data_IF_136163724233
#
_entry.id   IF_136163724233
#
_cell.length_a   1.000
_cell.length_b   1.000
_cell.length_c   1.000
_cell.angle_alpha   90.00
_cell.angle_beta   90.00
_cell.angle_gamma   90.00
#
_symmetry.space_group_name_H-M   'P 1'
#
loop_
_entity.id
_entity.type
_entity.pdbx_description
1 polymer ?
#
# COMPACT_ATOMS: atom_id res chain seq x y z
N UNK A 1 -29.20 -47.79 59.80
CA UNK A 1 -28.85 -46.64 60.39
C UNK A 1 -27.34 -46.20 59.36
N UNK A 2 -27.50 -45.20 58.83
CA UNK A 2 -25.85 -44.37 58.51
C UNK A 2 -25.12 -45.09 57.32
N UNK A 3 -23.98 -44.61 56.28
CA UNK A 3 -24.37 -42.88 55.47
C UNK A 3 -24.44 -43.61 54.44
N UNK A 4 -24.75 -42.39 53.83
CA UNK A 4 -24.23 -41.84 52.49
C UNK A 4 -23.27 -41.43 52.56
N UNK A 5 -22.18 -41.75 51.26
CA UNK A 5 -21.23 -40.55 50.41
C UNK A 5 -21.28 -41.10 49.07
N UNK A 6 -21.60 -40.26 48.33
CA UNK A 6 -21.70 -39.98 46.62
C UNK A 6 -20.07 -39.23 46.76
N UNK A 7 -19.28 -39.57 45.45
CA UNK A 7 -18.36 -38.53 44.76
C UNK A 7 -18.61 -39.23 43.39
N UNK A 8 -18.88 -37.42 43.01
CA UNK A 8 -19.20 -37.13 41.75
C UNK A 8 -17.43 -36.62 41.51
N UNK A 9 -17.45 -37.20 40.38
CA UNK A 9 -15.87 -36.97 39.53
C UNK A 9 -16.23 -35.75 38.42
N UNK A 10 -15.86 -34.81 38.99
CA UNK A 10 -16.32 -33.70 38.02
C UNK A 10 -15.23 -33.59 36.58
N UNK A 11 -15.81 -33.69 35.61
CA UNK A 11 -15.33 -33.07 34.23
C UNK A 11 -14.64 -31.95 34.14
N UNK A 12 -13.69 -31.72 34.62
CA UNK A 12 -12.71 -30.57 34.24
C UNK A 12 -12.06 -31.07 32.55
N UNK A 13 -12.73 -30.82 31.69
CA UNK A 13 -12.92 -30.37 30.52
C UNK A 13 -11.83 -29.26 30.44
N UNK A 14 -10.05 -28.91 30.54
CA UNK A 14 -9.78 -27.87 30.23
C UNK A 14 -10.09 -27.30 29.12
N UNK A 15 -10.49 -26.13 28.90
CA UNK A 15 -10.85 -25.17 27.75
C UNK A 15 -9.32 -24.40 28.31
N UNK A 16 -8.57 -25.16 27.53
CA UNK A 16 -7.41 -24.56 26.93
C UNK A 16 -7.59 -23.67 25.72
N UNK A 17 -7.80 -21.94 25.82
CA UNK A 17 -7.73 -21.05 25.06
C UNK A 17 -6.67 -21.40 23.66
N UNK A 18 -7.16 -22.46 22.83
CA UNK A 18 -6.92 -22.25 21.35
C UNK A 18 -5.90 -21.10 21.02
N UNK A 19 -4.33 -20.76 21.12
CA UNK A 19 -3.92 -19.95 20.77
C UNK A 19 -4.10 -20.16 18.69
N UNK A 20 -5.40 -19.73 18.26
CA UNK A 20 -5.81 -19.78 16.96
C UNK A 20 -4.16 -18.95 16.31
N UNK A 21 -3.70 -19.84 15.09
CA UNK A 21 -2.79 -18.98 14.77
C UNK A 21 -3.96 -18.01 13.71
N UNK A 22 -3.42 -16.67 14.33
CA UNK A 22 -4.15 -15.12 13.84
C UNK A 22 -3.71 -15.89 12.35
N UNK A 23 -4.65 -15.64 11.92
CA UNK A 23 -4.99 -16.15 9.80
C UNK A 23 -4.39 -14.14 9.40
N UNK A 24 -3.53 -14.95 8.79
CA UNK A 24 -2.61 -13.48 7.68
C UNK A 24 -3.46 -12.80 7.03
N UNK A 25 -4.50 -12.00 7.14
CA UNK A 25 -5.31 -11.39 6.00
C UNK A 25 -4.55 -10.98 4.99
N UNK A 26 -5.22 -11.33 3.99
CA UNK A 26 -4.19 -10.65 2.88
C UNK A 26 -4.98 -9.76 2.03
N UNK A 27 -5.13 -8.92 2.09
CA UNK A 27 -6.01 -7.72 1.44
C UNK A 27 -5.45 -7.42 -0.59
N UNK A 28 -4.37 -7.75 -0.69
CA UNK A 28 -3.83 -7.59 -2.13
C UNK A 28 -2.88 -9.23 -2.26
N UNK A 29 -3.25 -9.87 -3.42
CA UNK A 29 -2.22 -10.85 -4.08
C UNK A 29 -1.68 -9.87 -5.18
N UNK A 30 -0.56 -10.08 -5.24
CA UNK A 30 0.00 -9.58 -6.63
C UNK A 30 0.88 -10.20 -6.97
N UNK A 31 1.31 -10.79 -8.40
CA UNK A 31 2.66 -10.88 -9.06
C UNK A 31 2.48 -10.82 -10.36
N UNK A 32 3.67 -10.47 -10.74
CA UNK A 32 4.25 -10.04 -12.33
C UNK A 32 3.76 -11.02 -13.22
N UNK A 33 3.06 -10.83 -14.28
CA UNK A 33 3.40 -11.77 -15.88
C UNK A 33 4.60 -11.40 -16.24
N UNK A 34 5.56 -12.63 -16.42
CA UNK A 34 6.68 -12.84 -16.98
C UNK A 34 6.84 -12.87 -17.97
N UNK A 35 7.63 -12.42 -19.17
CA UNK A 35 8.29 -12.70 -20.35
C UNK A 35 7.61 -13.90 -21.27
N UNK A 36 7.36 -14.86 -21.50
CA UNK A 36 6.90 -16.03 -22.19
C UNK A 36 6.59 -15.80 -23.41
N UNK A 37 6.95 -16.93 -24.54
CA UNK A 37 6.09 -17.30 -25.60
C UNK A 37 4.91 -17.20 -25.62
N UNK A 38 4.21 -17.81 -24.80
CA UNK A 38 2.63 -18.26 -24.30
C UNK A 38 2.80 -17.70 -23.14
N UNK A 39 1.44 -17.02 -22.85
CA UNK A 39 0.70 -16.53 -21.85
C UNK A 39 -0.83 -16.82 -21.54
N UNK A 40 -0.89 -17.40 -20.40
CA UNK A 40 -2.30 -17.80 -19.70
C UNK A 40 -2.60 -16.70 -18.61
N UNK A 41 -3.51 -16.06 -18.55
CA UNK A 41 -3.66 -15.27 -17.68
C UNK A 41 -5.34 -16.13 -16.61
N UNK A 42 -5.18 -15.98 -15.48
CA UNK A 42 -6.09 -16.25 -14.72
C UNK A 42 -7.13 -15.56 -14.75
N UNK A 43 -8.32 -15.76 -14.75
CA UNK A 43 -9.91 -15.37 -15.13
C UNK A 43 -10.24 -14.37 -13.81
N UNK A 44 -9.66 -15.39 -12.45
CA UNK A 44 -10.20 -14.85 -11.00
C UNK A 44 -9.30 -13.62 -11.05
N UNK A 45 -7.72 -13.12 -11.34
CA UNK A 45 -7.30 -11.96 -11.12
C UNK A 45 -7.74 -10.53 -12.31
N UNK A 46 -7.39 -9.33 -11.96
CA UNK A 46 -7.00 -8.34 -12.61
C UNK A 46 -5.65 -8.11 -13.22
N UNK A 47 -5.74 -7.39 -14.41
CA UNK A 47 -4.09 -7.28 -15.05
C UNK A 47 -4.55 -5.78 -15.19
N UNK A 48 -2.73 -5.43 -15.09
CA UNK A 48 -2.67 -4.03 -15.03
C UNK A 48 -1.81 -3.69 -16.04
N UNK A 49 -1.57 -3.28 -17.28
CA UNK A 49 -0.77 -3.23 -18.23
C UNK A 49 -0.17 -1.52 -18.25
N UNK A 50 0.79 -1.22 -17.74
CA UNK A 50 1.66 -0.18 -18.38
C UNK A 50 2.80 -0.12 -19.25
N UNK A 51 2.92 1.10 -20.08
CA UNK A 51 3.75 1.05 -20.85
C UNK A 51 4.91 2.47 -20.78
N UNK A 52 6.50 2.10 -20.76
CA UNK A 52 7.06 3.16 -20.55
C UNK A 52 8.33 2.89 -21.44
N UNK A 53 8.93 4.44 -22.12
CA UNK A 53 9.82 4.46 -22.64
C UNK A 53 11.25 4.36 -21.48
N UNK A 54 11.24 4.76 -20.40
CA UNK A 54 11.96 4.87 -19.25
C UNK A 54 11.70 3.46 -18.32
N UNK A 55 12.49 3.55 -16.93
CA UNK A 55 13.06 2.41 -16.06
C UNK A 55 11.34 3.18 -15.22
N UNK A 56 10.61 2.62 -14.87
CA UNK A 56 9.58 3.37 -14.16
C UNK A 56 9.03 2.13 -12.95
N UNK A 57 9.17 2.70 -11.79
CA UNK A 57 8.91 2.00 -10.71
C UNK A 57 7.66 2.58 -9.83
N UNK A 58 6.34 2.25 -11.20
CA UNK A 58 5.21 2.23 -10.40
C UNK A 58 4.31 1.88 -9.14
N UNK A 59 4.50 2.69 -7.85
CA UNK A 59 3.41 1.93 -6.77
C UNK A 59 1.91 2.60 -6.91
N UNK A 60 1.14 1.38 -6.69
CA UNK A 60 -0.23 1.25 -6.44
C UNK A 60 -0.91 1.53 -5.49
N UNK A 61 -1.89 1.54 -4.88
CA UNK A 61 -2.36 1.10 -3.49
C UNK A 61 -4.12 0.78 -3.89
N UNK A 62 -4.72 -0.02 -3.26
CA UNK A 62 -5.86 -0.61 -3.16
C UNK A 62 -6.49 0.33 -2.69
N UNK A 63 -7.77 0.69 -2.88
CA UNK A 63 -8.79 1.12 -2.15
C UNK A 63 -9.52 0.31 -1.52
N UNK A 64 -9.93 0.43 -0.08
CA UNK A 64 -10.72 -0.55 0.24
C UNK A 64 -12.20 -0.38 -0.24
N UNK A 65 -12.34 -1.73 -0.27
CA UNK A 65 -13.64 -2.62 -0.62
C UNK A 65 -14.28 -2.76 1.21
N UNK A 66 -15.95 -2.63 0.76
CA UNK A 66 -16.63 -2.34 2.24
C UNK A 66 -16.50 -3.73 2.97
N UNK A 67 -15.86 -5.02 2.42
CA UNK A 67 -15.51 -6.13 3.15
C UNK A 67 -13.75 -6.17 3.24
N UNK A 68 -12.93 -5.03 3.01
CA UNK A 68 -11.62 -5.05 2.97
C UNK A 68 -11.77 -4.10 4.76
N UNK A 69 -12.91 -3.25 4.20
CA UNK A 69 -12.51 -2.30 5.62
C UNK A 69 -13.12 -2.98 6.89
N UNK A 70 -14.37 -4.00 7.05
CA UNK A 70 -14.68 -4.45 7.55
C UNK A 70 -13.34 -5.51 8.47
N UNK A 71 -12.28 -6.26 7.62
CA UNK A 71 -11.65 -6.98 7.89
C UNK A 71 -10.92 -5.97 8.31
N UNK A 72 -10.42 -5.08 7.97
CA UNK A 72 -9.53 -3.82 8.82
C UNK A 72 -9.43 -3.27 9.88
N UNK A 73 -11.02 -3.10 10.35
CA UNK A 73 -11.44 -2.68 11.52
C UNK A 73 -11.68 -3.66 12.70
N UNK A 74 -11.65 -5.11 12.13
CA UNK A 74 -11.61 -6.16 13.26
C UNK A 74 -10.33 -6.83 13.48
N UNK A 75 -9.16 -6.15 12.74
CA UNK A 75 -7.64 -6.81 13.48
C UNK A 75 -7.74 -5.72 13.79
N UNK A 76 -7.56 -4.64 13.74
CA UNK A 76 -7.35 -3.03 14.44
C UNK A 76 -7.97 -3.35 15.49
N UNK A 77 -9.22 -3.71 15.84
CA UNK A 77 -9.94 -4.37 17.25
C UNK A 77 -8.96 -5.14 17.94
N UNK A 78 -8.90 -6.15 16.87
CA UNK A 78 -8.11 -7.32 17.85
C UNK A 78 -6.56 -6.94 18.52
N UNK A 79 -5.85 -5.84 17.62
CA UNK A 79 -4.58 -5.34 17.94
C UNK A 79 -4.83 -4.46 18.94
N UNK A 80 -5.68 -3.57 19.17
CA UNK A 80 -5.79 -2.76 20.34
C UNK A 80 -6.35 -3.76 21.67
N UNK A 81 -6.74 -4.42 21.76
CA UNK A 81 -7.08 -5.35 22.79
C UNK A 81 -5.69 -6.10 23.43
N UNK A 82 -4.90 -7.10 22.13
CA UNK A 82 -3.52 -6.93 22.32
C UNK A 82 -2.58 -5.90 22.44
N UNK A 83 -2.86 -4.55 22.60
CA UNK A 83 -1.99 -3.30 23.26
C UNK A 83 -2.10 -3.29 24.82
N UNK A 84 -3.60 -3.09 24.83
CA UNK A 84 -4.07 -2.96 26.09
C UNK A 84 -3.86 -4.03 27.28
N UNK A 85 -3.81 -5.57 27.13
CA UNK A 85 -3.27 -6.84 27.40
C UNK A 85 -1.49 -6.31 27.59
N UNK A 86 -1.19 -5.68 26.47
CA UNK A 86 0.57 -5.47 26.90
C UNK A 86 0.97 -4.64 27.70
N UNK A 87 0.09 -3.32 28.09
CA UNK A 87 0.01 -1.77 28.75
C UNK A 87 0.15 -2.34 30.08
N UNK A 88 -0.82 -3.55 30.63
CA UNK A 88 -1.21 -4.16 31.75
C UNK A 88 0.21 -4.82 32.55
N UNK A 89 1.09 -5.07 31.86
CA UNK A 89 2.53 -6.08 31.83
C UNK A 89 3.27 -4.86 31.94
N UNK A 90 3.43 -3.63 31.14
CA UNK A 90 4.22 -2.41 31.04
C UNK A 90 4.20 -1.95 32.04
N UNK A 91 2.98 -1.33 32.42
CA UNK A 91 2.32 -0.86 33.93
C UNK A 91 2.80 -1.03 35.08
N UNK A 92 2.28 -2.69 35.20
CA UNK A 92 3.11 -3.46 36.61
C UNK A 92 4.82 -3.48 36.52
N UNK A 93 5.59 -3.45 35.44
CA UNK A 93 6.78 -3.27 35.83
C UNK A 93 7.56 -1.87 35.75
N UNK A 94 7.11 -0.77 35.27
CA UNK A 94 6.70 0.86 35.48
C UNK A 94 6.76 0.48 36.78
N UNK A 95 5.78 0.41 37.81
CA UNK A 95 5.35 0.64 38.91
C UNK A 95 6.35 0.09 39.73
N UNK A 96 7.00 -0.97 39.49
CA UNK A 96 8.14 -1.97 40.01
C UNK A 96 9.60 -1.40 40.23
N UNK A 97 9.86 -0.89 39.24
CA UNK A 97 10.74 0.06 38.71
C UNK A 97 10.97 1.10 39.33
N UNK A 98 9.39 2.08 39.42
CA UNK A 98 9.81 3.52 40.32
C UNK A 98 9.80 3.26 41.65
N UNK A 99 9.52 1.70 42.11
CA UNK A 99 9.80 1.73 43.28
C UNK A 99 10.70 1.79 44.26
N UNK A 100 11.68 0.92 43.41
CA UNK A 100 13.26 0.49 43.21
C UNK A 100 13.78 1.60 43.17
N UNK A 101 13.46 2.71 42.04
CA UNK A 101 14.08 3.87 42.23
C UNK A 101 13.96 4.80 43.49
N UNK A 102 12.66 4.91 43.80
CA UNK A 102 12.37 5.76 44.80
C UNK A 102 12.79 5.22 45.95
N UNK A 103 12.98 4.09 46.24
CA UNK A 103 13.72 3.41 47.39
C UNK A 103 15.33 3.48 47.55
N UNK A 104 16.25 3.98 45.96
CA UNK A 104 17.62 3.94 46.28
C UNK A 104 17.96 5.08 47.10
N UNK A 105 18.80 4.59 47.95
CA UNK A 105 19.70 5.75 49.04
C UNK A 105 20.31 6.43 48.51
N UNK A 106 20.08 8.18 48.80
CA UNK A 106 21.43 9.21 48.55
C UNK A 106 22.68 8.69 48.61
N UNK A 107 23.79 8.56 47.42
CA UNK A 107 24.99 9.00 47.63
C UNK A 107 24.91 7.50 46.72
N UNK A 108 24.18 6.53 46.67
CA UNK A 108 24.40 5.34 46.11
C UNK A 108 23.69 4.90 44.40
N UNK A 109 24.71 4.79 43.36
CA UNK A 109 24.13 4.76 41.63
C UNK A 109 22.76 4.35 41.78
N UNK A 110 21.60 5.40 41.22
CA UNK A 110 20.36 5.41 40.84
C UNK A 110 20.45 4.64 39.51
N UNK A 111 19.13 3.67 39.34
CA UNK A 111 18.44 2.96 38.35
C UNK A 111 18.35 4.28 37.55
N UNK A 112 18.39 4.38 36.03
CA UNK A 112 17.14 5.42 35.45
C UNK A 112 15.96 5.38 36.22
N UNK A 113 15.46 6.73 35.59
CA UNK A 113 13.97 6.77 36.54
C UNK A 113 12.85 6.23 34.95
N UNK A 114 12.34 5.04 35.29
CA UNK A 114 11.54 4.83 34.12
C UNK A 114 10.37 5.57 33.83
N UNK A 115 10.21 5.58 32.13
CA UNK A 115 9.43 6.57 31.92
C UNK A 115 7.51 5.81 31.77
N UNK A 116 6.83 6.28 32.11
CA UNK A 116 5.70 5.62 32.79
C UNK A 116 4.41 5.39 31.09
N UNK A 117 4.09 4.25 31.46
CA UNK A 117 3.45 3.78 29.87
C UNK A 117 2.47 4.94 29.97
N UNK A 118 2.13 4.89 28.16
CA UNK A 118 0.67 5.39 27.99
C UNK A 118 -0.33 4.39 27.66
N UNK A 119 -1.35 4.61 28.30
CA UNK A 119 -2.65 3.51 27.71
C UNK A 119 -2.96 3.85 26.30
N UNK A 120 -3.07 2.29 25.49
CA UNK A 120 -3.30 2.43 24.51
C UNK A 120 -4.88 2.68 24.32
N UNK A 121 -5.28 3.72 23.43
CA UNK A 121 -6.88 3.69 22.95
C UNK A 121 -6.77 4.06 21.84
N UNK A 122 -7.85 4.44 21.07
CA UNK A 122 -8.45 4.30 19.74
C UNK A 122 -7.79 5.64 18.99
N UNK A 123 -7.38 6.82 19.63
CA UNK A 123 -6.50 7.81 19.22
C UNK A 123 -5.04 7.78 19.30
N UNK A 124 -4.97 6.80 20.07
CA UNK A 124 -3.23 6.99 19.95
C UNK A 124 -2.36 5.31 20.07
N UNK A 125 -3.72 4.83 19.71
CA UNK A 125 -2.88 3.49 19.17
C UNK A 125 -2.66 3.42 17.63
N UNK A 126 -1.10 2.52 17.26
CA UNK A 126 -0.54 2.76 15.64
C UNK A 126 -0.93 1.57 15.46
N UNK A 127 -1.47 1.32 14.18
CA UNK A 127 -1.86 0.42 13.92
C UNK A 127 -1.29 0.55 12.44
N UNK A 128 -0.80 -0.57 11.19
CA UNK A 128 -0.70 -0.16 10.13
C UNK A 128 -1.55 0.85 9.22
N UNK A 129 -1.23 1.68 8.73
CA UNK A 129 -2.50 1.94 7.78
C UNK A 129 -2.46 1.23 6.01
N UNK A 130 -4.04 1.20 6.01
CA UNK A 130 -4.73 0.18 4.93
C UNK A 130 -3.64 0.17 3.47
N UNK A 131 -3.03 1.74 3.47
CA UNK A 131 -2.35 2.08 2.07
C UNK A 131 -1.10 1.46 2.58
N UNK A 132 -0.35 1.04 3.54
CA UNK A 132 0.83 0.39 3.57
C UNK A 132 0.37 -1.30 3.36
N UNK A 133 -0.77 -1.71 3.52
CA UNK A 133 -1.14 -3.54 3.39
C UNK A 133 -1.57 -3.94 2.15
N UNK A 134 -2.05 -2.82 1.14
CA UNK A 134 -1.85 -2.67 -0.48
C UNK A 134 -1.23 -2.58 -0.86
N UNK A 135 0.27 -2.31 -1.16
CA UNK A 135 0.72 -1.71 -2.03
C UNK A 135 0.87 -2.50 -2.87
N UNK A 136 1.01 -2.02 -4.52
CA UNK A 136 1.35 -3.45 -5.94
C UNK A 136 2.54 -2.33 -6.12
N UNK A 137 3.68 -3.25 -6.45
CA UNK A 137 4.87 -2.22 -7.35
C UNK A 137 4.88 -3.29 -8.43
N UNK A 138 4.49 -1.98 -9.86
CA UNK A 138 4.83 -2.62 -11.29
C UNK A 138 6.28 -1.75 -11.88
N UNK A 139 6.75 -2.71 -12.38
CA UNK A 139 8.27 -2.49 -12.45
C UNK A 139 9.31 -2.01 -11.64
N UNK A 140 10.60 -1.24 -11.80
CA UNK A 140 10.70 -1.15 -13.29
C UNK A 140 11.49 -2.41 -14.00
N UNK A 141 11.83 -3.56 -12.93
CA UNK A 141 12.11 -5.29 -13.52
C UNK A 141 10.68 -5.71 -14.31
N UNK A 142 11.39 -6.63 -14.34
CA UNK A 142 10.08 -7.96 -15.04
C UNK A 142 9.61 -7.24 -15.98
N UNK A 143 10.13 -6.97 -16.90
CA UNK A 143 9.18 -6.40 -18.19
C UNK A 143 8.25 -7.53 -18.96
N UNK A 144 7.01 -7.11 -18.82
CA UNK A 144 6.59 -8.66 -19.82
C UNK A 144 6.92 -8.33 -21.65
N UNK A 145 7.04 -7.22 -21.83
CA UNK A 145 7.51 -6.86 -23.30
C UNK A 145 8.65 -5.64 -23.60
N UNK A 146 9.26 -5.98 -24.65
CA UNK A 146 10.21 -4.80 -25.62
C UNK A 146 9.43 -4.81 -26.71
N UNK A 147 9.44 -3.03 -26.87
CA UNK A 147 9.06 -3.19 -28.60
C UNK A 147 10.34 -3.42 -29.43
N UNK A 148 9.79 -3.78 -30.27
CA UNK A 148 10.82 -4.22 -31.32
C UNK A 148 11.84 -2.99 -31.99
N UNK A 149 13.14 -2.58 -32.26
CA UNK A 149 13.61 -1.65 -32.96
C UNK A 149 12.69 -0.44 -33.13
N UNK A 150 13.23 0.81 -32.81
CA UNK A 150 12.98 2.47 -33.03
C UNK A 150 12.32 3.14 -31.59
N UNK A 151 11.33 2.24 -31.12
CA UNK A 151 10.75 2.59 -30.04
C UNK A 151 11.33 1.92 -28.92
N UNK A 152 12.02 2.61 -27.74
CA UNK A 152 12.60 2.26 -26.82
C UNK A 152 11.55 1.61 -25.48
N UNK A 153 10.43 1.15 -25.96
CA UNK A 153 9.23 1.11 -24.48
C UNK A 153 9.26 -0.18 -24.05
N UNK A 154 8.84 -0.46 -23.28
CA UNK A 154 8.63 -1.68 -22.41
C UNK A 154 7.02 -1.65 -21.22
N UNK A 155 6.74 -2.73 -21.54
CA UNK A 155 5.19 -3.25 -21.52
C UNK A 155 5.73 -3.94 -20.11
N UNK A 156 4.67 -3.64 -19.21
CA UNK A 156 4.71 -4.03 -17.69
C UNK A 156 3.35 -4.73 -17.33
N UNK A 157 3.26 -5.90 -17.25
CA UNK A 157 1.95 -6.59 -16.73
C UNK A 157 1.95 -7.37 -15.74
N UNK A 158 1.16 -6.58 -14.50
CA UNK A 158 1.02 -7.48 -13.35
C UNK A 158 -0.74 -7.33 -12.92
N UNK A 159 -0.52 -8.87 -12.64
CA UNK A 159 -1.70 -9.64 -11.84
C UNK A 159 -1.63 -9.05 -10.58
N UNK A 160 -3.32 -8.87 -10.34
CA UNK A 160 -3.44 -8.51 -8.73
C UNK A 160 -4.76 -8.72 -8.38
N UNK A 161 -5.58 -8.74 -7.06
CA UNK A 161 -6.75 -8.53 -7.32
C UNK A 161 -7.67 -8.14 -7.53
N UNK A 162 -8.64 -7.96 -7.95
CA UNK A 162 -9.67 -6.71 -8.54
C UNK A 162 -9.99 -5.98 -7.56
N UNK A 163 -10.31 -4.91 -8.02
CA UNK A 163 -11.04 -3.76 -7.38
C UNK A 163 -10.19 -2.00 -8.07
N UNK A 164 -10.54 -1.44 -6.49
CA UNK A 164 -10.52 0.06 -7.27
C UNK A 164 -8.63 0.68 -6.86
N UNK A 165 -8.18 0.43 -7.27
CA UNK A 165 -6.74 1.08 -7.26
C UNK A 165 -6.17 2.95 -7.22
N UNK A 166 -5.46 2.93 -6.46
CA UNK A 166 -5.22 4.57 -7.00
C UNK A 166 -3.12 4.61 -7.46
N UNK A 167 -2.86 5.25 -8.10
CA UNK A 167 -1.54 5.48 -7.95
C UNK A 167 -0.88 6.17 -7.08
N UNK A 168 -0.25 6.02 -6.33
CA UNK A 168 0.57 6.05 -5.38
C UNK A 168 1.87 7.19 -5.78
N UNK A 169 2.58 6.73 -6.33
CA UNK A 169 3.74 7.52 -7.09
C UNK A 169 4.58 6.11 -8.19
N UNK A 170 5.80 6.85 -8.02
CA UNK A 170 6.67 6.70 -9.03
C UNK A 170 7.98 6.30 -7.69
N UNK A 171 7.71 5.65 -6.95
CA UNK A 171 8.26 4.90 -6.26
C UNK A 171 9.08 3.16 -6.09
N UNK A 172 10.08 2.48 -5.40
CA UNK A 172 9.99 1.40 -5.49
C UNK A 172 10.67 1.37 -3.92
N UNK A 173 10.56 -0.06 -3.20
CA UNK A 173 10.46 -0.80 -2.01
C UNK A 173 11.69 -1.79 -2.34
N UNK A 174 12.42 -1.67 -1.48
CA UNK A 174 13.79 -2.61 -1.64
C UNK A 174 13.59 -3.40 -1.16
N UNK A 175 14.58 -4.89 -0.65
CA UNK A 175 14.17 -5.86 -0.29
C UNK A 175 14.71 -5.88 0.94
N UNK A 176 15.59 -4.75 1.58
CA UNK A 176 15.75 -4.28 3.23
C UNK A 176 14.73 -3.34 3.40
N UNK A 177 13.86 -2.76 2.80
CA UNK A 177 12.79 -1.84 3.16
C UNK A 177 13.28 0.03 3.01
N UNK A 178 14.24 -0.15 2.18
CA UNK A 178 14.69 1.19 1.93
C UNK A 178 13.72 1.65 0.46
N UNK A 179 13.73 2.80 0.77
CA UNK A 179 12.44 3.57 -0.48
C UNK A 179 12.79 4.74 -1.05
N UNK A 180 12.73 4.75 -2.41
CA UNK A 180 12.99 5.65 -2.80
C UNK A 180 12.34 6.09 -4.25
N UNK A 181 12.11 7.41 -4.56
CA UNK A 181 11.09 7.77 -5.68
C UNK A 181 10.43 9.22 -5.01
N UNK A 182 9.38 9.66 -5.46
CA UNK A 182 8.42 10.56 -5.27
C UNK A 182 6.82 9.84 -5.07
N UNK A 183 6.15 10.49 -3.99
CA UNK A 183 4.42 9.89 -4.13
C UNK A 183 3.98 11.45 -4.91
N UNK A 184 2.62 10.97 -5.33
CA UNK A 184 1.64 11.93 -5.43
C UNK A 184 0.76 12.36 -4.94
N UNK A 185 1.69 12.37 -3.84
CA UNK A 185 0.80 13.15 -2.06
C UNK A 185 -0.08 14.29 -2.46
N UNK A 186 -0.16 14.63 -3.33
CA UNK A 186 -0.89 16.09 -3.44
C UNK A 186 -2.13 15.60 -4.57
N UNK A 187 -2.17 14.97 -5.14
CA UNK A 187 -3.17 14.83 -6.30
C UNK A 187 -3.22 13.64 -6.70
N UNK A 188 -3.93 12.53 -7.15
CA UNK A 188 -3.57 11.86 -8.37
C UNK A 188 -4.67 10.92 -8.91
N UNK A 189 -4.99 9.88 -9.67
CA UNK A 189 -5.75 9.14 -10.59
C UNK A 189 -5.86 7.75 -9.59
N UNK A 190 -7.55 7.17 -9.51
CA UNK A 190 -7.41 6.41 -9.50
C UNK A 190 -8.48 5.64 -10.84
N UNK A 191 -8.80 4.49 -10.78
CA UNK A 191 -9.33 3.63 -11.48
C UNK A 191 -9.83 2.07 -11.07
N UNK A 192 -10.64 1.12 -11.68
CA UNK A 192 -11.47 0.12 -11.40
C UNK A 192 -10.65 -0.76 -12.62
N UNK A 193 -9.78 -2.45 -11.68
CA UNK A 193 -9.24 -3.28 -12.06
C UNK A 193 -10.39 -4.26 -12.26
N UNK A 194 -10.54 -4.80 -13.36
CA UNK A 194 -11.75 -5.94 -12.49
C UNK A 194 -10.79 -7.52 -13.14
N UNK A 195 -11.77 -8.23 -12.64
CA UNK A 195 -11.14 -9.60 -12.70
C UNK A 195 -11.54 -10.26 -14.54
N UNK A 196 -10.74 -11.05 -15.08
CA UNK A 196 -10.21 -11.52 -16.36
C UNK A 196 -10.28 -10.42 -17.70
N UNK A 197 -9.77 -9.13 -16.93
CA UNK A 197 -9.72 -8.15 -17.93
C UNK A 197 -8.49 -7.29 -17.80
N UNK A 198 -7.41 -7.04 -18.75
CA UNK A 198 -6.46 -5.99 -18.60
C UNK A 198 -6.68 -4.77 -18.89
N UNK A 199 -6.24 -3.60 -17.61
CA UNK A 199 -6.79 -2.55 -17.67
C UNK A 199 -5.61 -2.15 -17.95
N UNK A 200 -5.35 -1.05 -18.87
CA UNK A 200 -4.13 -0.66 -19.88
C UNK A 200 -4.19 0.95 -18.83
N UNK A 201 -3.28 1.58 -18.34
CA UNK A 201 -3.61 2.07 -17.89
C UNK A 201 -2.86 3.73 -18.92
N UNK A 202 -2.36 2.99 -19.96
CA UNK A 202 -1.57 3.80 -20.61
C UNK A 202 0.18 4.41 -20.63
N UNK A 203 0.77 4.88 -21.12
CA UNK A 203 2.09 5.16 -21.23
C UNK A 203 2.88 6.50 -20.36
N UNK A 204 3.86 5.75 -19.43
CA UNK A 204 4.59 6.93 -18.77
C UNK A 204 5.98 7.03 -20.08
N UNK A 205 6.09 8.02 -20.39
CA UNK A 205 7.28 8.87 -20.72
C UNK A 205 8.20 9.94 -20.16
N UNK A 206 9.98 9.78 -20.85
CA UNK A 206 10.48 11.13 -20.46
C UNK A 206 9.30 12.40 -20.67
N UNK A 207 9.60 13.68 -20.08
CA UNK A 207 9.05 15.02 -20.35
C UNK A 207 10.57 15.88 -20.40
N UNK A 208 10.66 16.49 -21.06
CA UNK A 208 11.64 17.63 -21.65
C UNK A 208 11.36 18.88 -20.28
N UNK A 209 11.81 18.57 -19.29
CA UNK A 209 12.05 19.69 -18.39
C UNK A 209 13.29 20.61 -18.65
N UNK A 210 12.69 22.20 -18.82
CA UNK A 210 14.02 23.27 -18.79
C UNK A 210 14.70 23.52 -18.16
N UNK A 211 15.84 22.97 -18.20
CA UNK A 211 16.76 23.35 -17.02
C UNK A 211 16.69 24.14 -16.33
N UNK A 212 17.31 23.68 -14.99
CA UNK A 212 17.13 25.03 -14.31
C UNK A 212 18.16 26.15 -14.15
N UNK A 213 17.15 27.23 -13.94
CA UNK A 213 17.81 28.81 -14.09
C UNK A 213 19.29 28.44 -13.61
N UNK A 214 20.62 29.42 -13.73
CA UNK A 214 21.96 29.41 -13.05
C UNK A 214 21.48 29.43 -11.68
N UNK A 215 22.00 29.07 -11.03
CA UNK A 215 21.80 29.77 -9.36
C UNK A 215 20.61 28.94 -8.67
N UNK A 216 19.50 27.95 -9.59
CA UNK A 216 18.69 27.26 -8.99
C UNK A 216 18.81 25.79 -8.06
N UNK A 217 19.22 25.63 -6.96
CA UNK A 217 19.31 24.77 -6.30
C UNK A 217 18.75 23.71 -5.58
N UNK A 218 17.27 24.08 -6.15
CA UNK A 218 16.03 23.80 -4.99
C UNK A 218 16.08 22.37 -5.09
N UNK A 219 15.82 21.25 -4.43
CA UNK A 219 15.79 19.85 -4.58
C UNK A 219 15.24 19.48 -3.95
N UNK A 220 14.09 18.01 -4.49
CA UNK A 220 14.31 17.94 -5.44
C UNK A 220 13.69 18.81 -6.85
N UNK A 221 14.19 18.04 -8.31
CA UNK A 221 13.84 18.92 -9.29
C UNK A 221 11.91 17.86 -9.21
N UNK A 222 11.84 18.30 -10.08
CA UNK A 222 10.34 18.00 -10.35
C UNK A 222 10.65 16.84 -11.35
N UNK A 223 9.94 15.62 -11.35
CA UNK A 223 10.23 14.24 -12.33
C UNK A 223 9.53 14.60 -13.51
N UNK A 224 10.87 14.37 -15.07
CA UNK A 224 10.83 15.00 -15.67
C UNK A 224 9.61 13.59 -16.41
N UNK A 225 8.55 13.64 -16.06
CA UNK A 225 7.66 12.49 -16.26
C UNK A 225 6.25 13.01 -17.13
N UNK A 226 6.06 12.72 -18.20
CA UNK A 226 4.92 12.47 -18.77
C UNK A 226 4.07 10.90 -19.04
N UNK A 227 2.44 11.49 -18.78
CA UNK A 227 1.46 10.92 -18.56
C UNK A 227 0.66 10.45 -20.21
N UNK A 228 0.23 9.77 -20.87
CA UNK A 228 -0.62 9.59 -21.88
C UNK A 228 -1.71 8.56 -21.77
N UNK A 229 -2.94 8.58 -21.31
CA UNK A 229 -3.63 7.50 -21.24
C UNK A 229 -4.09 6.55 -21.78
N UNK A 230 -4.52 5.15 -22.19
CA UNK A 230 -4.47 4.26 -23.04
C UNK A 230 -5.72 4.61 -23.86
N UNK A 231 -5.45 4.31 -25.18
CA UNK A 231 -6.62 4.74 -26.40
C UNK A 231 -6.64 3.15 -26.49
N UNK A 232 -7.94 2.93 -26.94
CA UNK A 232 -8.32 1.47 -27.09
C UNK A 232 -7.40 1.17 -28.63
N UNK A 233 -7.29 -0.64 -28.63
CA UNK A 233 -7.12 -1.10 -29.94
C UNK A 233 -5.44 -0.22 -30.12
N UNK A 234 -4.97 0.39 -29.30
CA UNK A 234 -3.07 0.86 -29.26
C UNK A 234 -2.21 0.17 -28.33
N UNK A 235 -0.86 -0.41 -28.78
CA UNK A 235 0.10 -0.68 -28.74
C UNK A 235 -0.06 -1.72 -27.42
N UNK A 236 -1.01 -3.02 -27.78
CA UNK A 236 -0.63 -4.12 -26.79
C UNK A 236 0.48 -4.90 -27.77
N UNK A 237 0.90 -6.19 -26.96
CA UNK A 237 2.24 -7.25 -27.35
C UNK A 237 0.65 -8.03 -28.10
N UNK A 238 1.19 -8.33 -29.52
CA UNK A 238 0.39 -9.96 -30.32
C UNK A 238 -0.30 -10.96 -28.87
N UNK A 239 0.68 -11.12 -28.32
CA UNK A 239 0.29 -12.34 -27.09
C UNK A 239 -0.54 -12.13 -26.25
N UNK A 240 -1.15 -11.02 -26.24
CA UNK A 240 -2.79 -10.61 -25.78
C UNK A 240 -3.53 -10.71 -26.37
N UNK A 241 -3.43 -10.62 -27.28
CA UNK A 241 -4.66 -10.32 -28.73
C UNK A 241 -6.00 -10.76 -28.37
N UNK A 242 -5.82 -12.25 -27.46
CA UNK A 242 -6.89 -12.84 -26.89
C UNK A 242 -7.48 -12.59 -25.45
N UNK A 243 -7.14 -11.43 -25.15
CA UNK A 243 -7.56 -10.96 -23.98
C UNK A 243 -8.53 -9.92 -23.97
N UNK A 244 -9.34 -9.46 -22.93
CA UNK A 244 -9.98 -8.28 -23.31
C UNK A 244 -9.49 -7.11 -22.35
N UNK A 245 -8.33 -6.18 -23.42
CA UNK A 245 -7.97 -5.38 -22.65
C UNK A 245 -8.77 -4.08 -23.13
N UNK A 246 -9.08 -3.22 -21.88
CA UNK A 246 -9.66 -2.14 -21.96
C UNK A 246 -9.09 -0.92 -21.42
N UNK A 247 -8.97 0.25 -22.17
CA UNK A 247 -8.37 1.67 -21.33
C UNK A 247 -8.92 2.03 -20.19
N UNK A 248 -7.78 2.00 -19.20
CA UNK A 248 -8.80 2.50 -17.82
C UNK A 248 -9.44 3.61 -17.23
N UNK A 249 -10.57 3.62 -17.36
CA UNK A 249 -11.00 4.78 -16.58
C UNK A 249 -10.88 5.82 -15.82
N UNK A 250 -9.70 6.58 -15.91
CA UNK A 250 -9.41 7.73 -15.01
C UNK A 250 -10.26 8.58 -14.34
N UNK A 251 -10.31 8.19 -12.80
CA UNK A 251 -10.90 9.33 -11.88
C UNK A 251 -9.31 10.30 -10.75
N UNK A 252 -9.98 11.63 -10.88
CA UNK A 252 -8.90 12.42 -9.68
C UNK A 252 -9.36 11.19 -8.09
N UNK A 253 -8.24 11.67 -7.53
CA UNK A 253 -8.47 11.17 -6.41
C UNK A 253 -7.85 12.26 -5.23
N UNK A 254 -8.22 12.92 -4.07
CA UNK A 254 -7.73 13.75 -3.10
C UNK A 254 -5.89 13.13 -2.47
N UNK A 255 -5.66 14.23 -1.78
CA UNK A 255 -4.24 13.99 -1.29
C UNK A 255 -4.33 12.81 -0.35
N UNK A 256 -3.06 12.04 0.35
CA UNK A 256 -2.63 11.17 0.82
C UNK A 256 -1.74 11.22 1.25
N UNK A 257 -1.54 10.40 2.63
CA UNK A 257 -0.78 10.46 3.82
C UNK A 257 1.27 9.77 3.01
N UNK A 258 1.72 11.14 3.11
CA UNK A 258 2.86 10.25 2.44
C UNK A 258 3.62 9.18 3.81
N UNK A 259 3.32 7.87 3.76
CA UNK A 259 3.41 6.55 4.60
C UNK A 259 5.00 6.15 4.23
N UNK A 260 5.61 7.02 3.57
CA UNK A 260 6.88 6.29 3.28
C UNK A 260 8.22 7.32 3.09
N UNK A 261 7.52 8.54 3.66
CA UNK A 261 8.41 9.75 3.71
C UNK A 261 9.22 10.87 2.51
N UNK A 262 8.62 10.05 1.42
CA UNK A 262 9.30 10.36 -0.02
C UNK A 262 9.07 11.68 -0.25
N UNK A 263 9.73 12.21 -1.43
CA UNK A 263 9.09 13.77 -1.84
C UNK A 263 7.94 13.47 -2.63
N UNK A 264 7.51 14.72 -2.29
CA UNK A 264 5.92 14.76 -2.40
C UNK A 264 5.87 15.65 -3.54
N UNK A 265 5.01 14.89 -4.28
CA UNK A 265 4.55 15.85 -5.96
C UNK A 265 3.29 15.34 -6.11
N UNK A 266 3.46 15.74 -7.08
CA UNK A 266 1.33 15.67 -7.76
C UNK A 266 1.60 14.25 -9.32
N UNK A 267 0.30 14.07 -9.33
CA UNK A 267 0.51 13.22 -10.70
C UNK A 267 -0.08 14.10 -11.90
N UNK A 268 0.61 14.15 -12.92
CA UNK A 268 0.92 15.22 -14.22
C UNK A 268 -1.11 15.34 -14.42
N UNK A 269 -0.77 16.09 -15.12
CA UNK A 269 -2.24 16.64 -15.36
C UNK A 269 -2.72 15.52 -16.51
N UNK A 270 -4.28 15.60 -16.82
CA UNK A 270 -4.67 14.80 -17.84
C UNK A 270 -5.82 15.22 -18.22
N UNK A 271 -5.33 15.88 -19.34
CA UNK A 271 -6.96 16.12 -20.46
C UNK A 271 -7.80 15.48 -20.41
N UNK A 272 -9.01 16.42 -19.85
CA UNK A 272 -10.47 15.68 -20.28
C UNK A 272 -10.75 15.11 -18.74
N UNK A 273 -9.65 14.66 -17.46
CA UNK A 273 -9.83 14.18 -16.60
C UNK A 273 -9.18 14.98 -15.15
N UNK A 274 -8.08 15.53 -15.06
CA UNK A 274 -7.71 15.80 -13.96
C UNK A 274 -6.93 17.29 -14.35
N UNK A 275 -6.61 18.25 -13.50
CA UNK A 275 -6.10 19.53 -13.47
C UNK A 275 -5.97 19.86 -12.29
N UNK A 276 -4.95 21.11 -11.78
CA UNK A 276 -4.95 21.77 -10.86
C UNK A 276 -5.26 23.29 -10.37
N UNK A 277 -5.69 23.96 -10.08
CA UNK A 277 -6.00 24.57 -9.50
C UNK A 277 -5.64 25.05 -7.84
N UNK A 278 -4.00 25.51 -8.35
CA UNK A 278 -2.85 25.79 -7.28
C UNK A 278 -3.20 24.11 -6.24
N UNK A 279 -3.40 23.81 -5.16
CA UNK A 279 -3.64 22.96 -4.53
C UNK A 279 -4.82 22.43 -4.39
N UNK A 280 -5.52 22.36 -5.48
CA UNK A 280 -7.23 21.57 -5.37
C UNK A 280 -7.06 21.33 -6.32
N UNK A 281 -7.40 19.65 -6.50
CA UNK A 281 -7.78 19.08 -7.90
C UNK A 281 -9.24 19.41 -8.26
N UNK A 282 -9.41 19.72 -9.70
CA UNK A 282 -9.83 19.94 -10.11
C UNK A 282 -10.29 18.48 -10.88
N UNK A 283 -11.99 18.10 -10.72
CA UNK A 283 -12.08 16.73 -11.85
C UNK A 283 -12.66 17.48 -12.71
N UNK A 284 -12.69 16.82 -13.94
CA UNK A 284 -12.54 17.43 -15.48
C UNK A 284 -13.72 16.47 -15.91
N UNK A 285 -13.79 15.13 -15.43
CA UNK A 285 -14.76 14.03 -15.90
C UNK A 285 -16.25 14.30 -14.94
N UNK A 286 -16.42 15.29 -14.40
CA UNK A 286 -17.87 15.24 -14.11
C UNK A 286 -18.64 16.44 -14.55
N UNK A 287 -17.63 16.89 -15.66
CA UNK A 287 -18.64 18.10 -16.73
C UNK A 287 -19.36 17.30 -18.11
N UNK A 288 -18.74 16.37 -18.33
CA UNK A 288 -18.43 15.86 -19.64
C UNK A 288 -19.84 14.17 -19.54
#
# INVERSE_FOLDING_TARGET
MKAVFALAIALAAGVTPAFAKKEKVVFVETAVVKDAPAVALDPAKAYVMVRSDAAVPLHLMRVPSAEDQQSYDRLRGEALVEARAKYVKKLAAYERDKAAYDKTPKGQPRPELPVKPVEPTEANFEFTPFGLLTGVSIGPMNRFAKSSEGEKVSTYLQAMTPGTYRVYGMMSVMPNGAVYGNCFCMGSIKFEAKAGQITDLGRFGARDVPGRAPGDSSQPAPPALEFKPAVAGTGADPRLANYTIVPAVLRPVGKLPNYFGLAIGRFPEIPGVMRYDRDRIVDLTAGN
#
